data_IF_009367196344
#
_entry.id   IF_009367196344
#
_cell.length_a   1.000
_cell.length_b   1.000
_cell.length_c   1.000
_cell.angle_alpha   90.00
_cell.angle_beta   90.00
_cell.angle_gamma   90.00
#
_symmetry.space_group_name_H-M   'P 1'
#
loop_
_entity.id
_entity.type
_entity.pdbx_description
1 polymer ?
#
# COMPACT_ATOMS: atom_id res chain seq x y z
N UNK A 1 2.15 27.69 3.02
CA UNK A 1 2.58 27.36 4.49
C UNK A 1 2.80 25.38 4.02
N UNK A 2 4.19 25.08 3.91
CA UNK A 2 4.85 24.28 3.47
C UNK A 2 4.68 22.84 4.70
N UNK A 3 3.98 22.03 4.70
CA UNK A 3 4.07 21.24 5.69
C UNK A 3 5.58 20.44 5.71
N UNK A 4 6.36 20.57 6.88
CA UNK A 4 7.67 20.22 6.88
C UNK A 4 7.53 18.85 7.34
N UNK A 5 6.70 18.02 7.88
CA UNK A 5 6.07 16.68 7.29
C UNK A 5 6.46 15.91 6.10
N UNK A 6 5.90 17.14 5.13
CA UNK A 6 5.63 16.32 3.78
C UNK A 6 6.95 15.72 3.33
N UNK A 7 7.88 17.29 3.00
CA UNK A 7 9.02 17.27 2.79
C UNK A 7 9.51 16.13 3.45
N UNK A 8 9.81 15.88 4.44
CA UNK A 8 10.42 15.20 5.76
C UNK A 8 10.19 13.62 4.90
N UNK A 9 8.74 13.38 4.87
CA UNK A 9 8.21 12.11 4.03
C UNK A 9 8.18 12.32 2.69
N UNK A 10 9.00 12.72 2.08
CA UNK A 10 9.69 12.40 0.60
C UNK A 10 11.21 12.61 0.62
N UNK A 11 11.70 13.27 1.22
CA UNK A 11 13.17 13.06 1.99
C UNK A 11 13.16 11.78 1.91
N UNK A 12 12.58 11.22 2.79
CA UNK A 12 12.63 9.64 3.44
C UNK A 12 12.56 8.16 2.24
N UNK A 13 11.18 9.09 1.54
CA UNK A 13 10.73 7.92 1.04
C UNK A 13 11.52 8.10 -0.53
N UNK A 14 12.72 9.11 -0.86
CA UNK A 14 13.43 9.21 -1.97
C UNK A 14 14.95 8.56 -1.03
N UNK A 15 15.25 8.64 0.01
CA UNK A 15 16.39 7.78 0.46
C UNK A 15 15.96 6.10 0.47
N UNK A 16 15.15 5.89 0.78
CA UNK A 16 14.56 4.26 0.60
C UNK A 16 14.71 3.81 -1.43
N UNK A 17 14.22 4.85 -1.87
CA UNK A 17 14.14 3.99 -3.12
C UNK A 17 15.59 4.31 -3.83
N UNK A 18 16.59 5.04 -2.91
CA UNK A 18 18.31 5.50 -3.56
C UNK A 18 18.65 4.01 -3.07
N UNK A 19 18.41 3.80 -1.97
CA UNK A 19 19.04 2.49 -0.65
C UNK A 19 18.39 1.06 -1.49
N UNK A 20 16.92 0.61 -2.38
CA UNK A 20 16.43 0.10 -3.23
C UNK A 20 15.70 -0.48 -1.94
N UNK A 21 15.46 0.08 -0.61
CA UNK A 21 15.28 -0.55 0.49
C UNK A 21 13.15 -0.65 0.41
N UNK A 22 13.23 0.31 -0.35
CA UNK A 22 11.46 0.81 -0.70
C UNK A 22 11.04 -0.62 -1.68
N UNK A 23 12.06 -0.69 -2.93
CA UNK A 23 11.59 -1.86 -4.13
C UNK A 23 11.53 -3.10 -3.03
N UNK A 24 11.91 -3.16 -1.97
CA UNK A 24 12.17 -4.59 -1.77
C UNK A 24 11.16 -4.74 -0.40
N UNK A 25 10.51 -3.41 -0.11
CA UNK A 25 9.46 -3.50 0.99
C UNK A 25 8.09 -3.46 0.12
N UNK A 26 7.93 -2.80 -1.19
CA UNK A 26 7.01 -2.94 -1.92
C UNK A 26 7.09 -4.30 -2.74
N UNK A 27 8.09 -5.14 -3.35
CA UNK A 27 7.84 -6.34 -3.39
C UNK A 27 7.23 -7.22 -2.57
N UNK A 28 7.76 -7.04 -1.06
CA UNK A 28 7.20 -8.47 -0.25
C UNK A 28 5.70 -8.01 -0.04
N UNK A 29 5.88 -6.77 0.36
CA UNK A 29 4.00 -6.35 0.47
C UNK A 29 2.83 -7.01 -0.40
N UNK A 30 3.83 -6.82 -2.00
CA UNK A 30 2.64 -7.37 -2.85
C UNK A 30 2.96 -8.81 -2.74
N UNK A 31 4.21 -9.29 -2.73
CA UNK A 31 4.21 -10.58 -2.00
C UNK A 31 3.23 -11.03 -1.29
N UNK A 32 3.47 -10.60 -0.35
CA UNK A 32 2.20 -11.21 0.99
C UNK A 32 1.03 -10.60 0.72
N UNK A 33 0.05 -9.92 -0.26
CA UNK A 33 -0.65 -9.95 -0.57
C UNK A 33 -1.18 -10.67 -1.27
N UNK A 34 -0.39 -11.06 -2.29
CA UNK A 34 -0.38 -12.30 -3.32
C UNK A 34 -0.71 -13.65 -2.89
N UNK A 35 0.15 -13.45 -1.47
CA UNK A 35 0.12 -15.19 -0.84
C UNK A 35 -1.08 -15.22 -0.32
N UNK A 36 -1.61 -14.02 0.60
CA UNK A 36 -2.48 -14.20 0.86
C UNK A 36 -3.97 -14.02 0.42
N UNK A 37 -3.94 -14.19 -1.49
CA UNK A 37 -4.52 -14.18 -1.66
C UNK A 37 -5.83 -12.62 -1.78
N UNK A 38 -5.04 -11.85 -1.08
CA UNK A 38 -6.20 -10.21 -0.96
C UNK A 38 -6.03 -9.81 -2.12
N UNK A 39 -5.22 -10.00 -3.32
CA UNK A 39 -5.07 -9.57 -4.60
C UNK A 39 -6.43 -10.36 -5.66
N UNK A 40 -6.38 -11.70 -5.16
CA UNK A 40 -7.21 -12.76 -6.03
C UNK A 40 -8.69 -11.89 -5.68
N UNK A 41 -9.16 -11.62 -3.79
CA UNK A 41 -10.28 -10.89 -3.55
C UNK A 41 -10.52 -9.78 -3.96
N UNK A 42 -9.82 -9.06 -4.07
CA UNK A 42 -9.66 -7.53 -4.61
C UNK A 42 -10.31 -7.35 -6.03
N UNK A 43 -9.68 -8.56 -6.60
CA UNK A 43 -10.07 -8.96 -8.24
C UNK A 43 -11.51 -8.96 -8.37
N UNK A 44 -11.61 -10.23 -7.57
CA UNK A 44 -13.38 -10.94 -7.47
C UNK A 44 -14.16 -9.76 -7.16
N UNK A 45 -14.11 -9.58 -6.19
CA UNK A 45 -14.85 -8.48 -5.73
C UNK A 45 -15.20 -6.94 -6.65
N UNK A 46 -14.53 -6.62 -7.66
CA UNK A 46 -14.25 -5.66 -8.27
C UNK A 46 -15.12 -6.08 -9.39
N UNK A 47 -14.80 -7.78 -10.04
CA UNK A 47 -15.55 -8.26 -11.12
C UNK A 47 -17.19 -8.52 -11.01
N UNK A 48 -17.23 -8.41 -9.18
CA UNK A 48 -18.74 -8.78 -8.72
C UNK A 48 -19.56 -7.26 -8.90
N UNK A 49 -18.98 -6.23 -7.87
CA UNK A 49 -19.64 -4.99 -8.10
C UNK A 49 -19.59 -4.73 -9.60
N UNK A 50 -19.06 -4.83 -10.49
CA UNK A 50 -19.02 -4.14 -11.74
C UNK A 50 -19.95 -4.92 -12.71
N UNK A 51 -20.58 -6.55 -12.07
CA UNK A 51 -21.32 -7.37 -12.21
C UNK A 51 -22.99 -6.55 -11.78
N UNK A 52 -22.70 -6.50 -10.59
CA UNK A 52 -23.89 -6.05 -10.18
C UNK A 52 -24.29 -4.27 -10.67
N UNK A 53 -23.33 -3.28 -10.88
CA UNK A 53 -23.54 -2.22 -11.72
C UNK A 53 -22.87 -2.20 -13.07
N UNK A 54 -23.36 -2.57 -14.23
CA UNK A 54 -22.91 -2.70 -15.41
C UNK A 54 -22.28 -1.32 -15.82
N UNK A 55 -23.22 -0.21 -14.84
CA UNK A 55 -23.06 0.97 -15.35
C UNK A 55 -21.99 2.11 -14.80
N UNK A 56 -21.53 1.07 -13.85
CA UNK A 56 -20.53 1.77 -13.20
C UNK A 56 -19.41 2.48 -13.57
N UNK A 57 -18.72 3.53 -13.58
CA UNK A 57 -17.36 4.17 -14.43
C UNK A 57 -16.32 3.31 -13.17
N UNK A 58 -15.37 3.53 -14.19
CA UNK A 58 -13.96 3.02 -13.14
C UNK A 58 -13.69 4.25 -12.35
N UNK A 59 -13.88 5.60 -12.77
CA UNK A 59 -13.64 6.78 -11.42
C UNK A 59 -14.59 6.84 -10.68
N UNK A 60 -15.78 5.80 -10.12
CA UNK A 60 -16.77 6.00 -9.36
C UNK A 60 -16.62 4.81 -8.56
N UNK A 61 -16.14 3.41 -9.16
CA UNK A 61 -15.35 2.24 -8.38
C UNK A 61 -14.26 2.27 -7.77
N UNK A 62 -13.39 2.88 -8.31
CA UNK A 62 -11.31 3.04 -7.71
C UNK A 62 -11.88 3.32 -6.27
N UNK A 63 -12.62 4.55 -5.68
CA UNK A 63 -12.48 5.36 -4.71
C UNK A 63 -12.92 4.36 -3.64
N UNK A 64 -14.19 3.91 -4.10
CA UNK A 64 -15.03 2.80 -3.15
C UNK A 64 -14.07 1.38 -2.52
N UNK A 65 -13.43 1.46 -4.17
CA UNK A 65 -12.88 -0.42 -4.04
C UNK A 65 -11.10 -0.43 -3.26
N UNK A 66 -10.48 0.73 -3.38
CA UNK A 66 -9.54 1.46 -2.83
C UNK A 66 -9.79 1.60 -1.62
N UNK A 67 -10.78 1.88 -1.00
CA UNK A 67 -11.19 1.81 0.66
C UNK A 67 -11.51 0.63 0.86
N UNK A 68 -12.14 -0.51 0.46
CA UNK A 68 -12.74 -1.63 0.26
C UNK A 68 -11.21 -2.47 0.50
N UNK A 69 -10.50 -2.33 -0.43
CA UNK A 69 -9.36 -3.00 -0.39
C UNK A 69 -8.57 -2.44 0.80
N UNK A 70 -8.26 -1.17 0.87
CA UNK A 70 -7.31 -0.87 2.54
C UNK A 70 -8.05 -1.30 3.54
N UNK A 71 -9.18 -1.69 4.00
CA UNK A 71 -9.64 -2.65 4.66
C UNK A 71 -9.76 -3.57 4.94
N UNK A 72 -9.39 -4.42 4.08
CA UNK A 72 -9.61 -6.27 3.29
C UNK A 72 -8.37 -6.50 4.02
N UNK A 73 -6.99 -5.28 3.51
CA UNK A 73 -5.54 -5.40 3.61
C UNK A 73 -5.27 -6.27 5.31
N UNK A 74 -4.73 -7.57 4.85
CA UNK A 74 -4.60 -8.38 6.62
C UNK A 74 -4.06 -7.38 7.68
N UNK A 75 -4.23 -7.40 8.74
CA UNK A 75 -4.06 -6.58 9.74
C UNK A 75 -2.09 -6.93 10.22
N UNK A 76 -1.60 -8.14 9.86
CA UNK A 76 -0.11 -8.77 9.77
C UNK A 76 0.13 -8.19 9.24
N UNK A 77 -0.20 -8.06 7.54
CA UNK A 77 0.61 -7.62 6.64
C UNK A 77 1.07 -5.56 7.28
N UNK A 78 0.25 -5.81 6.98
CA UNK A 78 -0.01 -4.35 7.61
C UNK A 78 1.29 -3.70 8.73
N UNK A 79 1.00 -4.28 9.29
CA UNK A 79 2.55 -4.53 10.92
C UNK A 79 3.34 -4.74 10.70
N UNK A 80 3.27 -5.97 9.72
CA UNK A 80 5.17 -6.66 9.58
C UNK A 80 5.60 -5.32 8.28
N UNK A 81 4.53 -4.49 7.42
CA UNK A 81 5.35 -3.77 6.68
C UNK A 81 5.63 -2.33 7.21
N UNK A 82 5.03 -2.08 8.73
CA UNK A 82 4.73 -0.86 9.08
C UNK A 82 6.30 -0.89 10.21
N UNK A 83 6.41 -1.90 10.67
CA UNK A 83 7.43 -2.08 11.48
C UNK A 83 8.57 -2.39 10.55
N UNK A 84 9.02 -2.84 9.49
CA UNK A 84 10.00 -2.48 8.83
C UNK A 84 10.23 -1.71 8.25
N UNK A 85 9.21 -0.88 7.69
CA UNK A 85 9.45 0.62 7.18
C UNK A 85 10.12 1.72 8.86
N UNK A 86 9.46 0.94 9.34
CA UNK A 86 9.55 1.57 11.15
C UNK A 86 11.38 1.67 11.49
N UNK A 87 12.21 0.39 11.25
CA UNK A 87 13.20 -0.11 11.55
C UNK A 87 14.17 -0.16 10.82
N UNK A 88 13.86 0.35 9.36
CA UNK A 88 14.59 1.46 8.13
C UNK A 88 14.60 2.48 8.96
N UNK A 89 13.56 3.20 8.66
CA UNK A 89 13.52 4.88 8.98
C UNK A 89 14.52 4.87 10.24
N UNK A 90 14.45 4.16 11.95
CA UNK A 90 15.26 4.24 12.73
C UNK A 90 16.61 4.11 12.18
N UNK A 91 16.95 3.32 11.36
CA UNK A 91 18.54 3.30 10.90
C UNK A 91 19.03 4.69 10.13
N UNK A 92 17.97 5.16 9.59
CA UNK A 92 18.02 6.13 8.36
C UNK A 92 17.99 7.83 9.32
N UNK A 93 16.99 8.09 10.50
CA UNK A 93 17.32 8.90 11.41
C UNK A 93 18.45 9.00 12.25
N UNK A 94 18.85 7.97 12.53
CA UNK A 94 19.67 7.91 13.86
C UNK A 94 21.23 7.81 13.34
N UNK A 95 21.53 8.19 12.34
CA UNK A 95 22.74 8.15 11.50
C UNK A 95 22.71 10.15 10.99
#
# INVERSE_FOLDING_TARGET
>A
MSDPDLELRKQIQSHLIQTGTYERLTNELKTSLLENGWIDEVKSTTIEELKKNPNLKYSDILPKLEKKAIDDVPQDTKLKITSQLREFLDTIVNT
#
